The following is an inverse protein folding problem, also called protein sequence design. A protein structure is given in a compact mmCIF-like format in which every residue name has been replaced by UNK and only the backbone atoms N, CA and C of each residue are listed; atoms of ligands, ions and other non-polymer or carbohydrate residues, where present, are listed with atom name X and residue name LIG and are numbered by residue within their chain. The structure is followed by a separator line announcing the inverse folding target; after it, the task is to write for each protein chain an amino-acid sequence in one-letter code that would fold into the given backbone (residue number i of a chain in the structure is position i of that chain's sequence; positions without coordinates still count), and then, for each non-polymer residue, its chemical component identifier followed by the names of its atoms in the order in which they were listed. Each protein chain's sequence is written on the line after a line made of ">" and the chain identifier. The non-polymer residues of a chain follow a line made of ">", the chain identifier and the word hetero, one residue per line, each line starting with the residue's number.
data_IF_499807177383
#
_entry.id   IF_499807177383
#
_cell.length_a   1.000
_cell.length_b   1.000
_cell.length_c   1.000
_cell.angle_alpha   90.00
_cell.angle_beta   90.00
_cell.angle_gamma   90.00
#
_symmetry.space_group_name_H-M   'P 1'
#
loop_
_entity.id
_entity.type
_entity.pdbx_description
1 polymer ?
#
# COMPACT_ATOMS: atom_id res chain seq x y z
N UNK A 1 2.27 -31.60 -8.85
CA UNK A 1 3.17 -31.52 -9.37
C UNK A 1 4.41 -30.46 -9.00
N UNK A 2 5.89 -30.79 -9.22
CA UNK A 2 6.81 -30.30 -8.34
C UNK A 2 7.06 -28.69 -9.01
N UNK A 3 7.08 -27.89 -8.55
CA UNK A 3 7.47 -26.01 -8.97
C UNK A 3 8.88 -26.85 -8.86
N UNK A 4 9.29 -26.50 -10.90
CA UNK A 4 10.80 -26.46 -11.09
C UNK A 4 11.28 -24.89 -11.11
N UNK A 5 11.60 -24.85 -9.47
CA UNK A 5 12.44 -23.75 -9.35
C UNK A 5 13.81 -23.88 -10.48
N UNK A 6 14.08 -22.66 -11.36
CA UNK A 6 15.14 -22.63 -11.83
C UNK A 6 16.61 -22.70 -10.92
N UNK A 7 17.78 -23.21 -11.67
CA UNK A 7 19.18 -23.04 -11.08
C UNK A 7 19.36 -21.51 -10.42
N UNK A 8 18.97 -20.93 -11.31
CA UNK A 8 19.64 -19.31 -11.61
C UNK A 8 18.65 -18.62 -10.09
N UNK A 9 17.67 -19.27 -9.61
CA UNK A 9 16.40 -18.94 -8.65
C UNK A 9 17.05 -19.51 -7.23
N UNK A 10 17.60 -20.51 -7.80
CA UNK A 10 17.92 -21.12 -6.27
C UNK A 10 19.03 -20.58 -5.84
N UNK A 11 20.15 -20.28 -7.08
CA UNK A 11 21.47 -19.48 -6.81
C UNK A 11 21.30 -18.47 -5.80
N UNK A 12 20.55 -17.38 -6.50
CA UNK A 12 20.05 -16.31 -5.88
C UNK A 12 19.37 -16.23 -4.81
N UNK A 13 18.16 -17.22 -4.69
CA UNK A 13 18.42 -17.42 -3.00
C UNK A 13 18.96 -17.71 -2.03
N UNK A 14 20.30 -18.84 -2.34
CA UNK A 14 21.37 -19.06 -1.40
C UNK A 14 22.22 -17.89 -1.31
N UNK A 15 22.72 -17.09 -1.62
CA UNK A 15 23.07 -15.78 -1.67
C UNK A 15 22.57 -14.88 -1.43
N UNK A 16 21.41 -14.55 -1.58
CA UNK A 16 20.36 -13.93 -0.51
C UNK A 16 20.37 -14.14 0.76
N UNK A 17 20.12 -15.38 1.27
CA UNK A 17 20.29 -15.63 2.45
C UNK A 17 21.78 -16.04 3.23
N UNK A 18 22.82 -16.44 2.68
CA UNK A 18 24.07 -15.74 3.01
C UNK A 18 24.43 -14.53 3.81
N UNK A 19 23.87 -13.41 2.93
CA UNK A 19 23.65 -12.08 2.73
C UNK A 19 23.44 -11.52 4.13
N UNK A 20 21.70 -12.30 4.07
CA UNK A 20 20.86 -11.99 5.49
C UNK A 20 21.94 -12.41 6.69
N UNK A 21 22.49 -13.63 6.44
CA UNK A 21 23.07 -14.19 7.50
C UNK A 21 24.58 -13.35 7.81
N UNK A 22 25.12 -12.84 7.17
CA UNK A 22 26.38 -12.18 7.12
C UNK A 22 25.82 -10.66 7.77
N UNK A 23 24.57 -10.25 7.97
CA UNK A 23 24.18 -8.81 7.76
C UNK A 23 23.58 -8.76 9.47
N UNK A 24 23.37 -10.21 9.37
CA UNK A 24 22.58 -10.49 11.25
C UNK A 24 23.95 -10.39 11.72
N UNK A 25 25.41 -11.42 11.55
CA UNK A 25 26.26 -11.56 12.33
C UNK A 25 27.26 -10.44 12.66
N UNK A 26 26.84 -9.34 11.65
CA UNK A 26 27.69 -8.22 11.53
C UNK A 26 27.17 -7.39 12.82
N UNK A 27 25.89 -7.69 12.65
CA UNK A 27 25.00 -6.70 14.30
C UNK A 27 25.22 -7.12 15.29
N UNK A 28 26.38 -5.87 15.65
CA UNK A 28 26.90 -5.14 16.95
C UNK A 28 25.69 -4.80 17.49
N UNK A 29 25.15 -5.05 19.08
CA UNK A 29 24.87 -4.38 19.56
C UNK A 29 24.14 -3.19 19.71
N UNK A 30 23.28 -2.67 18.72
CA UNK A 30 23.32 -0.68 18.76
C UNK A 30 22.60 -0.24 19.77
N UNK A 31 23.82 0.63 20.80
CA UNK A 31 23.20 0.87 21.86
C UNK A 31 22.40 2.25 21.99
N UNK A 32 22.59 2.61 20.02
CA UNK A 32 21.87 3.65 20.03
C UNK A 32 20.75 4.21 18.81
N UNK A 33 19.52 4.78 18.89
CA UNK A 33 18.63 4.77 17.46
C UNK A 33 19.99 5.48 15.53
N UNK A 34 19.69 4.59 15.14
CA UNK A 34 20.48 4.67 14.20
C UNK A 34 20.05 6.15 13.29
N UNK A 35 18.32 6.54 13.45
CA UNK A 35 17.86 7.17 12.79
C UNK A 35 17.94 8.41 13.49
N UNK A 36 17.36 8.06 15.01
CA UNK A 36 16.67 8.97 15.53
C UNK A 36 17.20 9.20 17.05
N UNK A 37 18.10 9.95 17.65
CA UNK A 37 19.08 9.51 18.71
C UNK A 37 17.79 10.28 19.99
N UNK A 38 18.47 9.95 21.44
CA UNK A 38 17.83 10.20 22.36
C UNK A 38 17.36 12.11 22.52
N UNK A 39 18.69 12.50 22.18
CA UNK A 39 18.40 13.89 22.72
C UNK A 39 17.91 14.61 21.23
N UNK A 40 17.52 13.94 20.32
CA UNK A 40 16.83 14.55 19.38
C UNK A 40 15.13 14.32 19.90
N UNK A 41 14.51 13.36 20.77
CA UNK A 41 13.56 13.19 21.19
C UNK A 41 13.48 13.88 22.09
N UNK A 42 14.64 14.27 23.49
CA UNK A 42 14.40 14.70 24.31
C UNK A 42 14.15 16.90 23.64
N UNK A 43 14.68 16.87 22.46
CA UNK A 43 14.51 18.27 22.20
C UNK A 43 12.83 17.94 21.60
N UNK A 44 12.40 17.18 20.99
CA UNK A 44 11.43 17.20 20.63
C UNK A 44 9.91 16.98 21.53
N UNK A 45 10.52 16.43 22.48
CA UNK A 45 9.55 16.60 23.73
C UNK A 45 9.67 18.11 24.40
N UNK A 46 10.54 18.51 24.27
CA UNK A 46 10.27 20.17 24.62
C UNK A 46 9.88 21.26 23.65
N UNK A 47 10.25 20.61 22.95
CA UNK A 47 9.50 21.86 21.54
C UNK A 47 7.36 21.43 21.99
N UNK A 48 7.66 20.21 22.42
CA UNK A 48 5.55 19.86 22.13
C UNK A 48 5.23 20.58 23.22
N UNK A 49 6.28 20.79 24.64
CA UNK A 49 5.57 20.92 26.15
C UNK A 49 5.86 22.75 25.63
N UNK A 50 6.56 23.33 25.03
CA UNK A 50 7.25 24.80 24.93
C UNK A 50 6.60 25.12 23.89
N UNK A 51 6.13 24.91 22.48
CA UNK A 51 5.85 25.46 21.40
C UNK A 51 4.45 24.83 20.98
N UNK A 52 4.23 25.91 20.29
CA UNK A 52 2.38 26.43 19.77
C UNK A 52 2.58 25.26 18.64
N UNK A 53 3.54 25.20 17.95
CA UNK A 53 3.83 24.43 16.53
C UNK A 53 4.27 22.97 16.67
N UNK A 54 4.77 22.61 17.84
CA UNK A 54 5.09 21.48 18.66
C UNK A 54 3.97 21.03 19.39
N UNK A 55 2.77 21.20 19.82
CA UNK A 55 1.72 21.56 21.05
C UNK A 55 1.06 20.52 19.35
N UNK A 56 0.93 21.73 18.31
CA UNK A 56 -0.21 21.07 16.78
C UNK A 56 0.43 19.87 16.05
N UNK A 57 1.75 19.78 15.68
CA UNK A 57 2.37 18.54 15.37
C UNK A 57 1.88 17.60 16.35
N UNK A 58 2.22 17.72 17.61
CA UNK A 58 1.73 16.89 18.58
C UNK A 58 0.58 16.21 18.34
N UNK A 59 -0.45 17.14 18.33
CA UNK A 59 -1.83 16.57 18.50
C UNK A 59 -2.45 15.50 17.00
N UNK A 60 -2.07 16.22 15.71
CA UNK A 60 -2.22 15.73 14.31
C UNK A 60 -1.16 13.93 14.44
N UNK A 61 -0.26 14.20 14.85
CA UNK A 61 0.74 12.68 15.35
C UNK A 61 -0.23 11.55 15.77
N UNK A 62 -0.66 11.87 17.41
CA UNK A 62 -1.48 11.24 18.05
C UNK A 62 -2.40 10.98 17.49
N UNK A 63 -3.28 11.67 17.04
CA UNK A 63 -4.46 11.48 16.26
C UNK A 63 -4.74 10.21 15.64
N UNK A 64 -3.37 9.83 14.51
CA UNK A 64 -3.40 8.83 14.01
C UNK A 64 -3.38 7.86 14.87
N UNK A 65 -2.30 7.82 15.38
CA UNK A 65 -1.46 6.94 16.51
C UNK A 65 -2.63 6.32 17.35
N UNK A 66 -3.84 6.84 17.81
CA UNK A 66 -4.68 6.87 18.57
C UNK A 66 -5.83 6.01 18.06
N UNK A 67 -5.94 6.08 16.83
CA UNK A 67 -6.60 5.75 16.13
C UNK A 67 -6.58 4.47 16.28
N UNK A 68 -5.30 4.05 15.59
CA UNK A 68 -5.07 2.67 15.19
C UNK A 68 -4.59 2.00 16.42
N UNK A 69 -4.00 2.42 17.16
CA UNK A 69 -3.64 1.71 18.60
C UNK A 69 -5.26 1.43 19.19
N UNK A 70 -6.16 2.37 19.41
CA UNK A 70 -7.63 2.08 19.81
C UNK A 70 -8.37 0.78 18.43
N UNK A 71 -7.62 -0.07 17.80
CA UNK A 71 -8.84 -0.34 16.88
C UNK A 71 -8.42 -2.13 17.49
N UNK A 72 -9.65 -2.86 17.47
CA UNK A 72 -9.91 -4.15 17.87
C UNK A 72 -8.70 -5.07 17.38
N UNK A 73 -8.87 -6.56 17.80
CA UNK A 73 -8.25 -7.12 16.88
C UNK A 73 -8.60 -7.73 15.80
N UNK A 74 -7.62 -7.92 14.37
CA UNK A 74 -7.99 -7.91 13.33
C UNK A 74 -7.94 -6.79 12.40
N UNK A 75 -8.27 -5.64 12.73
CA UNK A 75 -8.08 -4.58 12.44
C UNK A 75 -6.45 -4.62 11.26
N UNK A 76 -5.70 -5.19 11.92
CA UNK A 76 -4.66 -5.25 11.38
C UNK A 76 -4.51 -5.93 9.97
N UNK A 77 -5.04 -7.17 9.84
CA UNK A 77 -5.12 -8.38 9.19
C UNK A 77 -5.76 -7.55 8.08
N UNK A 78 -7.10 -6.93 8.34
CA UNK A 78 -8.42 -6.26 7.17
C UNK A 78 -7.35 -4.83 6.31
N UNK A 79 -6.31 -4.47 7.36
CA UNK A 79 -5.52 -2.93 6.59
C UNK A 79 -4.62 -3.85 6.21
N UNK A 80 -4.08 -4.88 6.42
CA UNK A 80 -3.03 -5.67 5.39
C UNK A 80 -2.98 -6.64 4.98
N UNK A 81 -3.88 -6.87 3.62
CA UNK A 81 -4.20 -8.07 3.07
C UNK A 81 -2.79 -8.82 2.58
N UNK A 82 -3.47 -9.99 2.32
CA UNK A 82 -2.46 -10.85 1.83
C UNK A 82 -2.10 -10.97 0.14
N UNK A 83 -3.24 -10.25 -0.49
CA UNK A 83 -3.13 -10.25 -1.58
C UNK A 83 -2.84 -9.24 -1.77
N UNK A 84 -1.43 -8.86 -2.86
CA UNK A 84 -0.87 -8.00 -3.33
C UNK A 84 -1.24 -6.54 -3.18
N UNK A 85 -0.80 -5.50 -2.92
CA UNK A 85 -1.32 -4.35 -3.19
C UNK A 85 -1.19 -3.67 -4.62
N UNK A 86 -2.15 -3.50 -5.42
CA UNK A 86 -1.82 -2.90 -6.58
C UNK A 86 -1.51 -1.57 -6.84
N UNK A 87 -0.59 -1.15 -8.38
CA UNK A 87 -0.35 0.17 -8.35
C UNK A 87 -0.98 1.27 -8.67
N UNK A 88 -1.87 2.26 -7.73
CA UNK A 88 -2.54 3.44 -7.44
C UNK A 88 -2.95 4.22 -9.07
N UNK A 89 -1.71 3.77 -10.04
CA UNK A 89 -1.94 4.65 -11.16
C UNK A 89 -3.13 4.26 -12.06
N UNK A 90 -3.54 5.09 -12.66
CA UNK A 90 -4.36 4.61 -13.73
C UNK A 90 -5.91 4.61 -13.32
N UNK A 91 -6.46 4.73 -11.93
CA UNK A 91 -7.51 5.10 -11.12
C UNK A 91 -8.65 5.87 -11.79
N UNK A 92 -9.56 5.82 -13.10
CA UNK A 92 -10.38 6.81 -13.09
C UNK A 92 -12.00 6.34 -12.88
N UNK A 93 -12.60 7.35 -12.97
CA UNK A 93 -13.78 6.91 -11.81
C UNK A 93 -14.49 6.87 -13.38
N UNK A 94 -15.20 5.60 -13.44
CA UNK A 94 -16.44 5.16 -14.61
C UNK A 94 -17.82 5.91 -14.62
N UNK A 95 -17.98 6.56 -13.45
CA UNK A 95 -19.03 7.59 -13.93
C UNK A 95 -18.90 9.10 -14.13
N UNK A 96 -17.82 9.78 -14.35
CA UNK A 96 -17.09 10.60 -14.82
C UNK A 96 -16.05 10.92 -16.42
N UNK A 97 -16.61 9.52 -16.63
CA UNK A 97 -15.81 9.58 -18.45
C UNK A 97 -16.80 10.25 -18.73
N UNK A 98 -16.15 11.18 -20.23
CA UNK A 98 -16.78 12.08 -20.36
C UNK A 98 -16.62 13.30 -20.23
N UNK A 99 -17.00 13.78 -19.32
CA UNK A 99 -16.91 14.65 -18.36
C UNK A 99 -15.52 15.18 -17.86
N UNK A 100 -14.61 14.17 -17.79
CA UNK A 100 -13.25 14.30 -17.14
C UNK A 100 -12.06 14.18 -17.84
N UNK A 101 -12.41 14.07 -18.91
CA UNK A 101 -11.22 13.79 -20.41
C UNK A 101 -10.86 15.40 -20.77
N UNK A 102 -10.97 16.58 -19.44
CA UNK A 102 -10.44 17.56 -19.55
C UNK A 102 -8.99 17.57 -18.50
N UNK A 103 -7.89 16.82 -18.84
CA UNK A 103 -6.65 17.65 -18.15
C UNK A 103 -6.45 17.18 -16.91
N UNK A 104 -6.46 15.71 -16.67
CA UNK A 104 -6.06 15.11 -15.39
C UNK A 104 -7.38 15.23 -13.93
N UNK A 105 -7.83 15.92 -14.14
CA UNK A 105 -9.04 15.54 -12.89
C UNK A 105 -9.44 14.30 -12.67
N UNK A 106 -10.07 13.80 -13.60
CA UNK A 106 -10.24 12.53 -13.34
C UNK A 106 -9.10 11.57 -12.27
N UNK A 107 -7.96 11.64 -12.84
CA UNK A 107 -7.17 10.79 -11.68
C UNK A 107 -6.79 11.66 -10.13
N UNK A 108 -7.59 12.85 -9.97
CA UNK A 108 -6.69 13.21 -8.71
C UNK A 108 -8.23 13.43 -8.44
N UNK A 109 -9.38 12.83 -8.97
CA UNK A 109 -10.97 12.68 -8.21
C UNK A 109 -11.14 11.74 -7.49
N UNK A 110 -10.18 10.92 -6.81
CA UNK A 110 -10.62 9.24 -6.20
C UNK A 110 -10.07 9.89 -5.35
N UNK A 111 -10.62 9.31 -4.11
CA UNK A 111 -10.22 10.04 -2.66
C UNK A 111 -10.86 8.75 -1.26
N UNK A 112 -9.64 8.31 -0.36
CA UNK A 112 -9.21 6.99 0.42
C UNK A 112 -9.60 8.16 1.60
N UNK A 113 -9.99 7.65 2.85
CA UNK A 113 -10.12 7.72 4.01
C UNK A 113 -9.90 6.92 5.12
N UNK A 114 -8.94 6.86 5.83
CA UNK A 114 -8.61 5.29 6.78
C UNK A 114 -9.71 5.24 7.83
N UNK A 115 -11.06 6.51 7.95
CA UNK A 115 -11.50 5.69 8.82
C UNK A 115 -13.61 4.81 8.04
N UNK A 116 -12.82 5.16 6.34
CA UNK A 116 -13.67 4.34 6.21
C UNK A 116 -12.93 3.51 4.96
N UNK A 117 -12.12 2.62 5.61
CA UNK A 117 -10.89 1.94 4.61
C UNK A 117 -11.27 1.08 3.62
N UNK A 118 -12.78 0.31 3.36
CA UNK A 118 -12.90 -0.37 2.35
C UNK A 118 -13.36 0.31 1.19
N UNK A 119 -13.78 1.93 0.94
CA UNK A 119 -14.23 2.08 0.23
C UNK A 119 -13.13 3.30 -0.71
N UNK A 120 -12.99 3.87 -1.66
CA UNK A 120 -12.78 5.42 -1.95
C UNK A 120 -14.13 5.85 -2.60
N UNK A 121 -13.97 7.48 -2.67
CA UNK A 121 -14.54 7.98 -3.35
C UNK A 121 -14.38 9.50 -4.32
N UNK A 122 -15.30 9.20 -5.47
CA UNK A 122 -15.06 10.25 -6.64
C UNK A 122 -15.46 11.30 -6.14
N UNK A 123 -14.54 12.53 -5.79
CA UNK A 123 -15.03 13.89 -5.34
C UNK A 123 -15.53 14.83 -6.10
N UNK A 124 -15.54 14.16 -7.76
CA UNK A 124 -16.27 15.27 -8.56
C UNK A 124 -18.10 14.94 -8.52
N UNK A 125 -18.13 13.41 -8.37
CA UNK A 125 -19.68 13.06 -8.68
C UNK A 125 -20.00 12.53 -7.34
N UNK A 126 -19.15 11.87 -6.33
CA UNK A 126 -19.64 11.67 -5.29
C UNK A 126 -19.62 10.08 -4.82
N UNK A 127 -19.76 9.54 -6.43
CA UNK A 127 -19.58 7.93 -6.62
C UNK A 127 -18.57 7.59 -5.38
N UNK A 128 -18.81 6.02 -4.88
CA UNK A 128 -17.92 5.17 -4.53
C UNK A 128 -17.52 4.04 -4.73
N UNK A 129 -16.60 3.51 -4.61
CA UNK A 129 -16.25 1.95 -5.17
C UNK A 129 -15.68 1.29 -3.94
N UNK A 130 -15.28 0.11 -3.99
CA UNK A 130 -15.97 -0.71 -5.17
C UNK A 130 -17.57 -0.84 -5.51
N UNK A 131 -18.09 -0.83 -6.95
CA UNK A 131 -20.06 0.10 -7.02
C UNK A 131 -20.38 -1.57 -7.77
N UNK A 132 -21.30 -2.14 -7.47
CA UNK A 132 -22.15 -2.88 -8.72
C UNK A 132 -22.60 -2.90 -9.93
N UNK A 133 -22.91 -1.45 -9.90
CA UNK A 133 -22.92 -0.78 -11.25
C UNK A 133 -21.87 -0.66 -12.55
N UNK A 134 -20.18 -1.08 -11.40
CA UNK A 134 -19.00 -0.72 -12.10
C UNK A 134 -18.68 -2.24 -11.62
N UNK A 135 -18.61 -3.84 -12.04
CA UNK A 135 -18.36 -4.46 -11.74
C UNK A 135 -16.72 -4.50 -11.57
N UNK A 136 -15.87 -4.85 -11.44
CA UNK A 136 -14.14 -5.79 -11.99
C UNK A 136 -14.19 -6.80 -12.52
N UNK A 137 -14.92 -6.49 -13.78
CA UNK A 137 -15.24 -7.80 -14.34
C UNK A 137 -14.35 -8.62 -15.06
N UNK A 138 -13.03 -7.98 -15.75
CA UNK A 138 -11.49 -8.46 -15.92
C UNK A 138 -10.74 -8.61 -14.89
N UNK A 139 -10.18 -9.85 -15.43
CA UNK A 139 -9.26 -10.72 -14.24
C UNK A 139 -8.43 -11.36 -14.67
N UNK A 140 -7.07 -11.24 -13.88
CA UNK A 140 -5.61 -11.28 -14.18
C UNK A 140 -5.36 -12.11 -13.17
N UNK A 141 -4.97 -12.68 -13.59
CA UNK A 141 -4.51 -14.43 -12.07
C UNK A 141 -3.25 -14.47 -13.03
N UNK A 142 -2.46 -14.45 -11.30
CA UNK A 142 -1.11 -15.01 -11.59
C UNK A 142 -0.97 -16.43 -11.34
N UNK A 143 -0.26 -17.29 -12.14
CA UNK A 143 -0.25 -18.98 -12.76
C UNK A 143 0.92 -19.41 -11.24
N UNK A 144 1.22 -18.50 -11.19
CA UNK A 144 2.50 -19.14 -9.73
C UNK A 144 1.96 -19.38 -8.71
N UNK A 145 2.04 -17.77 -8.19
CA UNK A 145 1.31 -17.97 -6.83
C UNK A 145 -0.36 -17.56 -6.78
N UNK A 146 -1.06 -17.96 -7.87
CA UNK A 146 -2.59 -18.31 -7.81
C UNK A 146 -3.29 -16.69 -6.91
N UNK A 147 -3.03 -15.81 -7.17
CA UNK A 147 -3.27 -14.78 -6.81
C UNK A 147 -3.99 -14.43 -7.81
N UNK A 148 -5.64 -13.84 -7.78
CA UNK A 148 -6.28 -12.81 -8.65
C UNK A 148 -6.54 -11.64 -8.16
N UNK A 149 -6.24 -11.02 -9.38
CA UNK A 149 -6.62 -9.45 -10.07
C UNK A 149 -7.75 -8.80 -10.44
N UNK A 150 -8.63 -8.08 -10.29
CA UNK A 150 -9.58 -7.62 -10.80
C UNK A 150 -9.87 -6.14 -11.45
N UNK A 151 -10.69 -5.76 -12.17
CA UNK A 151 -10.31 -4.59 -13.21
C UNK A 151 -11.88 -4.20 -13.65
N UNK A 152 -11.71 -2.97 -13.77
CA UNK A 152 -13.35 -2.53 -14.18
C UNK A 152 -12.87 -2.37 -15.47
N UNK A 153 -13.66 -2.92 -16.33
CA UNK A 153 -14.08 -3.11 -17.90
C UNK A 153 -14.28 -1.70 -18.47
N UNK A 154 -13.81 -0.97 -19.13
CA UNK A 154 -14.22 0.30 -20.15
C UNK A 154 -15.57 -0.04 -21.06
N UNK A 155 -15.82 1.12 -20.92
CA UNK A 155 -16.83 1.54 -21.29
C UNK A 155 -16.85 0.74 -22.86
N UNK A 156 -16.39 0.45 -23.55
CA UNK A 156 -15.98 -0.15 -24.76
C UNK A 156 -16.16 -1.47 -24.72
N UNK A 157 -15.43 -2.31 -23.72
CA UNK A 157 -15.23 -4.02 -23.56
C UNK A 157 -16.63 -3.98 -22.73
N UNK A 158 -17.59 -3.28 -22.23
CA UNK A 158 -18.92 -3.42 -21.59
C UNK A 158 -19.82 -3.68 -22.83
N UNK A 159 -19.77 -2.68 -23.64
CA UNK A 159 -21.30 -2.59 -25.12
C UNK A 159 -20.67 -3.26 -26.17
N UNK A 160 -19.23 -3.55 -26.01
CA UNK A 160 -19.04 -4.09 -27.06
C UNK A 160 -17.57 -4.99 -26.82
N UNK A 161 -17.71 -6.63 -26.14
CA UNK A 161 -17.15 -7.40 -25.62
C UNK A 161 -15.37 -7.78 -26.60
N UNK A 162 -15.72 -7.41 -27.81
CA UNK A 162 -14.81 -7.84 -28.87
C UNK A 162 -13.99 -6.92 -29.20
N UNK A 163 -14.10 -5.57 -29.01
CA UNK A 163 -13.19 -4.44 -28.65
C UNK A 163 -12.44 -3.87 -27.34
N UNK A 164 -11.38 -4.54 -27.25
CA UNK A 164 -10.70 -4.19 -26.18
C UNK A 164 -10.02 -2.82 -26.65
N UNK A 165 -10.28 -1.95 -27.58
CA UNK A 165 -9.95 -0.68 -27.47
C UNK A 165 -9.94 0.38 -26.39
N UNK A 166 -10.61 0.19 -25.76
CA UNK A 166 -11.35 0.70 -24.78
C UNK A 166 -10.58 2.23 -24.49
N UNK A 167 -12.75 2.71 -24.30
CA UNK A 167 -12.17 4.22 -23.57
C UNK A 167 -12.02 5.10 -22.32
N UNK A 168 -12.13 3.81 -21.47
CA UNK A 168 -11.54 3.95 -20.29
C UNK A 168 -10.31 3.95 -19.78
N UNK A 169 -9.75 3.04 -20.78
CA UNK A 169 -8.09 2.38 -20.09
C UNK A 169 -7.27 4.23 -20.14
N UNK A 170 -6.53 3.82 -19.62
CA UNK A 170 -5.65 5.30 -19.62
C UNK A 170 -4.39 4.54 -20.35
N UNK A 171 -4.29 5.01 -21.31
CA UNK A 171 -2.68 4.58 -22.90
C UNK A 171 -1.52 5.28 -22.07
N UNK A 172 -0.98 4.23 -21.59
CA UNK A 172 0.28 5.22 -21.26
C UNK A 172 1.07 4.45 -22.00
N UNK A 173 2.38 5.00 -22.69
CA UNK A 173 3.44 4.41 -23.59
C UNK A 173 2.31 3.07 -24.82
N UNK A 174 1.13 3.86 -25.01
CA UNK A 174 0.59 2.83 -26.18
C UNK A 174 -0.37 1.49 -25.64
N UNK A 175 -0.12 1.26 -24.30
CA UNK A 175 -0.81 0.19 -24.06
C UNK A 175 -2.27 0.75 -23.00
N UNK A 176 -3.23 -0.13 -23.26
CA UNK A 176 -4.17 0.25 -21.85
C UNK A 176 -4.11 -0.55 -20.37
N UNK A 177 -4.76 0.72 -19.65
CA UNK A 177 -4.27 0.34 -18.25
C UNK A 177 -5.69 0.57 -17.38
N UNK A 178 -6.40 -0.27 -17.02
CA UNK A 178 -8.07 -0.53 -16.43
C UNK A 178 -7.38 -0.34 -14.74
N UNK A 179 -8.64 0.23 -14.59
CA UNK A 179 -8.82 0.71 -12.98
C UNK A 179 -9.22 -0.38 -12.24
N UNK A 180 -8.59 -0.23 -11.05
CA UNK A 180 -9.12 -1.62 -10.20
C UNK A 180 -9.10 -0.88 -8.91
N UNK A 181 -10.62 -0.61 -8.35
CA UNK A 181 -11.30 0.19 -6.96
C UNK A 181 -10.50 -0.74 -5.60
N UNK A 182 -10.76 -1.71 -6.23
CA UNK A 182 -9.98 -3.21 -4.52
C UNK A 182 -8.79 -2.96 -4.75
N UNK A 183 -8.23 -2.96 -5.59
CA UNK A 183 -6.42 -2.71 -6.03
C UNK A 183 -6.09 -1.94 -5.31
N UNK A 184 -6.39 -0.46 -5.62
CA UNK A 184 -6.63 0.76 -4.99
C UNK A 184 -6.68 0.86 -3.44
N UNK A 185 -7.88 0.72 -2.82
CA UNK A 185 -8.51 0.17 -1.93
C UNK A 185 -7.26 -0.60 -0.73
N UNK A 186 -6.69 -1.52 -1.68
CA UNK A 186 -5.47 -2.62 -0.96
C UNK A 186 -4.44 -1.58 -0.62
N UNK A 187 -3.67 -0.46 -1.70
CA UNK A 187 -2.60 -0.12 -1.58
C UNK A 187 -2.79 1.14 -0.91
N UNK A 188 -3.95 1.80 -0.75
CA UNK A 188 -3.64 3.10 0.43
C UNK A 188 -3.64 2.30 1.60
N UNK A 189 -4.47 1.20 1.98
CA UNK A 189 -4.43 0.90 3.27
C UNK A 189 -3.17 0.31 3.58
N UNK A 190 -2.43 -0.38 2.55
CA UNK A 190 -1.02 -0.61 3.24
C UNK A 190 -0.10 0.67 3.44
N UNK A 191 -0.35 1.54 2.28
CA UNK A 191 0.36 3.01 2.71
C UNK A 191 -0.09 3.79 3.87
N UNK A 192 -1.10 3.78 4.12
CA UNK A 192 -2.01 4.32 5.57
C UNK A 192 -1.04 3.45 6.84
N UNK A 193 -0.75 2.35 6.50
CA UNK A 193 -0.44 1.34 7.96
C UNK A 193 0.93 1.59 7.82
N UNK A 194 1.74 1.78 6.80
CA UNK A 194 3.27 2.17 7.08
C UNK A 194 3.57 3.24 7.20
N UNK A 195 2.76 4.21 7.37
CA UNK A 195 2.91 5.78 7.77
C UNK A 195 2.29 5.45 9.53
N UNK A 196 1.47 4.90 9.44
CA UNK A 196 0.94 4.46 10.81
C UNK A 196 1.96 3.83 11.68
N UNK A 197 3.01 3.25 11.56
CA UNK A 197 3.33 2.44 11.93
C UNK A 197 4.70 3.51 12.94
N UNK A 198 5.14 4.05 11.83
CA UNK A 198 5.97 5.55 12.09
C UNK A 198 5.60 6.17 13.29
N UNK A 199 4.15 6.72 12.92
CA UNK A 199 3.91 7.54 13.85
C UNK A 199 3.68 7.05 15.09
N UNK A 200 2.78 5.84 15.22
CA UNK A 200 3.13 5.38 16.86
C UNK A 200 4.59 4.87 17.54
N UNK A 201 5.33 4.36 16.42
CA UNK A 201 6.83 4.40 16.98
C UNK A 201 7.36 5.88 17.96
N UNK A 202 6.99 7.05 17.36
CA UNK A 202 6.74 8.17 17.53
C UNK A 202 6.26 8.52 18.86
N UNK A 203 4.96 8.19 19.00
CA UNK A 203 4.01 8.32 20.17
C UNK A 203 4.64 7.80 21.21
N UNK A 204 5.67 6.78 21.07
CA UNK A 204 5.56 5.85 21.85
C UNK A 204 6.97 6.94 22.51
N UNK A 205 8.30 7.06 22.01
CA UNK A 205 9.48 7.86 21.94
C UNK A 205 8.80 8.87 22.82
N UNK A 206 7.88 9.61 22.30
CA UNK A 206 7.68 10.64 23.14
C UNK A 206 7.29 10.34 24.50
N UNK A 207 5.70 9.61 24.81
CA UNK A 207 5.10 9.44 25.63
C UNK A 207 5.44 8.11 26.68
N UNK A 208 5.92 7.17 26.03
CA UNK A 208 6.24 6.19 26.57
C UNK A 208 4.98 4.75 26.99
N UNK A 209 4.10 4.80 26.39
CA UNK A 209 3.29 4.20 26.37
C UNK A 209 2.76 3.42 25.61
N UNK A 210 3.20 2.15 26.03
CA UNK A 210 3.23 1.16 25.43
C UNK A 210 1.84 -0.21 24.76
N UNK A 211 1.11 1.06 24.75
CA UNK A 211 0.22 0.60 23.80
C UNK A 211 0.41 1.01 21.73
N UNK A 212 1.15 2.43 22.16
CA UNK A 212 1.46 2.51 20.83
C UNK A 212 2.63 1.46 20.47
N UNK A 213 3.36 0.94 21.22
CA UNK A 213 4.77 -0.05 20.78
C UNK A 213 3.94 -1.09 20.56
N UNK A 214 3.37 -1.60 21.09
CA UNK A 214 2.73 -2.93 20.76
C UNK A 214 1.19 -2.88 19.15
N UNK A 215 0.91 -1.69 19.14
CA UNK A 215 0.61 -1.66 18.11
C UNK A 215 1.23 -1.41 16.94
N UNK A 216 2.35 -0.66 16.55
CA UNK A 216 3.67 -0.76 15.85
C UNK A 216 4.10 -2.21 15.50
N UNK A 217 4.45 -3.01 16.26
CA UNK A 217 5.04 -3.98 16.46
C UNK A 217 4.21 -4.60 15.76
N UNK A 218 2.60 -5.03 15.92
CA UNK A 218 1.54 -5.70 15.34
C UNK A 218 1.40 -5.31 13.47
N UNK A 219 1.71 -4.03 13.51
CA UNK A 219 1.79 -3.72 11.90
C UNK A 219 3.44 -4.55 11.46
N UNK A 220 4.44 -4.33 12.09
CA UNK A 220 5.55 -4.74 11.23
C UNK A 220 5.36 -6.53 11.02
N UNK A 221 4.87 -6.93 12.44
CA UNK A 221 4.49 -8.33 12.33
C UNK A 221 3.47 -9.12 11.07
N UNK A 222 2.68 -7.83 10.72
CA UNK A 222 1.86 -8.40 9.85
C UNK A 222 2.67 -8.42 8.49
N UNK A 223 3.20 -7.18 8.61
CA UNK A 223 4.20 -7.04 6.91
C UNK A 223 4.68 -8.02 6.95
N UNK A 224 5.71 -8.81 7.62
CA UNK A 224 6.64 -9.55 7.90
C UNK A 224 5.89 -10.96 7.53
N UNK A 225 4.58 -11.44 7.17
CA UNK A 225 3.92 -12.74 7.17
C UNK A 225 3.25 -12.64 5.76
N UNK A 226 2.95 -11.26 4.96
CA UNK A 226 2.51 -10.85 3.53
C UNK A 226 3.03 -10.57 2.94
N UNK A 227 4.45 -9.13 3.31
CA UNK A 227 4.97 -8.73 2.02
C UNK A 227 6.20 -10.10 1.18
N UNK A 228 6.56 -11.27 1.86
CA UNK A 228 7.03 -12.26 0.97
C UNK A 228 6.13 -12.88 -0.35
N UNK A 229 5.09 -12.92 0.03
CA UNK A 229 3.84 -13.37 -0.78
C UNK A 229 3.34 -12.10 -1.99
N UNK A 230 4.06 -11.18 -1.76
CA UNK A 230 3.38 -10.26 -2.83
C UNK A 230 4.50 -10.16 -4.06
N UNK A 231 3.19 -10.21 -5.06
CA UNK A 231 3.60 -10.23 -6.64
C UNK A 231 4.17 -8.45 -6.70
N UNK A 232 5.47 -8.24 -8.02
CA UNK A 232 5.18 -6.63 -8.49
C UNK A 232 3.98 -6.97 -9.44
N UNK A 233 3.25 -5.79 -9.54
CA UNK A 233 1.91 -5.95 -10.12
C UNK A 233 2.40 -4.40 -10.87
N UNK A 234 2.42 -4.09 -11.87
CA UNK A 234 2.65 -3.24 -12.69
C UNK A 234 1.05 -2.17 -13.29
N UNK A 235 1.64 -1.21 -14.19
CA UNK A 235 0.15 -0.54 -14.35
C UNK A 235 0.05 -0.76 -15.66
N UNK A 236 0.19 -1.99 -16.31
CA UNK A 236 -0.06 -2.34 -17.62
C UNK A 236 -0.22 -3.62 -17.37
N UNK A 237 -1.45 -4.23 -16.29
CA UNK A 237 -2.10 -5.41 -16.04
C UNK A 237 -1.13 -6.35 -16.58
N UNK A 238 0.18 -6.26 -16.32
CA UNK A 238 1.24 -7.21 -16.29
C UNK A 238 1.12 -7.40 -14.63
N UNK A 239 1.02 -9.15 -14.28
CA UNK A 239 1.39 -9.41 -13.40
C UNK A 239 3.14 -10.16 -13.62
N UNK A 240 4.16 -9.96 -12.70
CA UNK A 240 5.04 -10.29 -12.94
C UNK A 240 5.60 -10.67 -11.43
N UNK A 241 5.99 -12.29 -11.50
CA UNK A 241 6.38 -12.92 -10.07
C UNK A 241 7.82 -12.63 -10.44
N UNK A 242 7.72 -11.86 -9.96
CA UNK A 242 9.82 -11.33 -9.09
C UNK A 242 9.52 -11.17 -7.81
N UNK A 243 10.86 -11.69 -7.11
CA UNK A 243 11.82 -10.90 -5.76
C UNK A 243 11.38 -10.08 -5.39
N UNK A 244 10.21 -10.46 -3.77
CA UNK A 244 9.81 -9.25 -3.13
C UNK A 244 10.83 -8.15 -3.37
N UNK A 245 12.31 -8.29 -3.39
CA UNK A 245 12.98 -7.18 -3.56
C UNK A 245 12.46 -5.90 -4.76
N UNK A 246 11.59 -6.58 -5.52
CA UNK A 246 11.22 -5.47 -6.77
C UNK A 246 10.43 -5.04 -6.48
N UNK A 247 9.03 -5.95 -5.43
CA UNK A 247 7.44 -5.29 -4.85
C UNK A 247 8.36 -4.23 -4.03
N UNK A 248 9.80 -4.29 -3.36
CA UNK A 248 10.30 -2.87 -2.19
C UNK A 248 10.09 -2.18 -3.13
N UNK A 249 10.68 -1.62 -4.52
CA UNK A 249 11.04 -0.50 -5.00
C UNK A 249 9.55 0.35 -5.38
N UNK A 250 8.37 -0.51 -5.22
CA UNK A 250 7.15 0.58 -5.26
C UNK A 250 6.24 1.02 -4.13
N UNK A 251 7.41 0.73 -2.80
CA UNK A 251 7.45 0.56 -1.74
C UNK A 251 7.88 1.71 -1.26
N UNK A 252 9.16 1.90 -1.28
CA UNK A 252 10.40 2.58 -1.08
C UNK A 252 9.99 4.53 -1.73
N UNK A 253 9.04 4.81 -2.26
CA UNK A 253 8.05 5.92 -2.33
C UNK A 253 7.47 6.37 -1.13
N UNK A 254 7.42 5.69 0.20
CA UNK A 254 6.63 4.90 1.36
C UNK A 254 7.15 5.87 2.41
#
# INVERSE_FOLDING_TARGET
>A
EHEHVSPAETEFRDRMERRKDEMLSRRTDVAHPVLITNEQIDRARRNVADTRWGEVWFADLKRVADHVAGQPDGYVQRMIPELTPTNPYGLTCPNCVGVSSQEGLAYRSIRWDYRDPDIVRCVACGQTYPDPEFPETIRLVCPRRRQTFTYCASEAERTHPEDRSGTHAWKWVGKPVHSSFTGYVRAMKVGFMTSAAGRLSLCYRLTGEARYARAATRILLRFTECYPNWLYHDFYDTIADCDPLYAAWNFMEL
#
